data_IF_658586343378
#
_entry.id   IF_658586343378
#
_cell.length_a   1.000
_cell.length_b   1.000
_cell.length_c   1.000
_cell.angle_alpha   90.00
_cell.angle_beta   90.00
_cell.angle_gamma   90.00
#
_symmetry.space_group_name_H-M   'P 1'
#
loop_
_entity.id
_entity.type
_entity.pdbx_description
1 polymer ?
#
# COMPACT_ATOMS: atom_id res chain seq x y z
N UNK A 1 3.32 -12.12 -7.62
CA UNK A 1 3.60 -11.08 -6.50
C UNK A 1 3.69 -11.73 -5.59
N UNK A 2 5.71 -11.91 -5.52
CA UNK A 2 6.12 -12.93 -3.96
C UNK A 2 5.79 -11.90 -3.00
N UNK A 3 4.57 -11.75 -2.06
CA UNK A 3 4.97 -11.58 -0.54
C UNK A 3 5.95 -12.31 -0.26
N UNK A 4 6.96 -11.94 -0.31
CA UNK A 4 8.58 -12.70 0.65
C UNK A 4 7.75 -12.20 2.38
N UNK A 5 7.12 -13.29 2.84
CA UNK A 5 7.34 -13.30 4.34
C UNK A 5 7.08 -11.65 4.94
N UNK A 6 6.89 -11.13 4.63
CA UNK A 6 6.77 -8.92 5.36
C UNK A 6 6.37 -9.94 6.70
N UNK A 7 6.04 -10.71 7.19
CA UNK A 7 5.61 -11.05 8.89
C UNK A 7 6.88 -11.21 9.69
N UNK A 8 7.85 -11.33 9.28
CA UNK A 8 9.39 -11.55 9.73
C UNK A 8 10.46 -10.58 9.29
N UNK A 9 9.74 -9.76 8.40
CA UNK A 9 10.31 -8.32 8.20
C UNK A 9 10.19 -7.59 9.51
N UNK A 10 10.99 -6.11 9.82
CA UNK A 10 10.87 -5.59 10.52
C UNK A 10 9.34 -4.62 10.33
N UNK A 11 8.62 -4.29 11.10
CA UNK A 11 7.57 -2.98 10.75
C UNK A 11 8.43 -1.96 9.77
N UNK A 12 9.58 -0.99 10.78
CA UNK A 12 10.26 -0.06 9.56
C UNK A 12 10.21 -0.83 7.94
N UNK A 13 11.10 -1.83 8.01
CA UNK A 13 11.20 -2.13 6.35
C UNK A 13 9.82 -1.85 6.00
N UNK A 14 9.43 -2.92 6.37
CA UNK A 14 7.65 -2.38 5.85
C UNK A 14 7.14 -1.58 5.36
N UNK A 15 7.43 -0.36 6.11
CA UNK A 15 6.51 0.98 6.20
C UNK A 15 7.98 1.55 5.01
N UNK A 16 9.27 1.22 4.85
CA UNK A 16 10.19 1.66 3.70
C UNK A 16 9.91 0.69 2.50
N UNK A 17 9.51 -0.11 2.85
CA UNK A 17 9.26 -0.83 1.79
C UNK A 17 7.62 -0.63 0.31
N UNK A 18 7.14 -0.34 1.45
CA UNK A 18 5.63 -0.73 0.92
C UNK A 18 4.44 0.40 1.03
N UNK A 19 4.15 1.19 0.44
CA UNK A 19 3.75 2.92 -0.08
C UNK A 19 2.59 2.88 0.21
N UNK A 20 2.18 3.83 1.79
CA UNK A 20 0.93 3.95 2.35
C UNK A 20 0.93 3.01 3.51
N UNK A 21 1.89 1.89 4.12
CA UNK A 21 2.04 1.26 5.31
C UNK A 21 1.66 1.50 6.50
N UNK A 22 2.51 2.83 5.95
CA UNK A 22 2.48 3.67 7.56
C UNK A 22 1.14 4.00 7.92
N UNK A 23 -0.11 4.64 6.95
CA UNK A 23 -1.58 4.78 7.21
C UNK A 23 -2.12 3.50 8.03
N UNK A 24 -1.60 2.38 7.20
CA UNK A 24 -2.57 1.10 7.45
C UNK A 24 -2.16 0.62 9.01
N UNK A 25 -0.78 0.68 9.38
CA UNK A 25 -0.30 0.77 10.46
C UNK A 25 -0.91 1.21 11.59
N UNK A 26 -0.87 2.63 11.31
CA UNK A 26 -1.50 3.09 12.47
C UNK A 26 -2.92 2.98 12.48
N UNK A 27 -3.31 2.70 11.76
CA UNK A 27 -5.35 2.49 11.73
C UNK A 27 -5.24 1.32 12.63
N UNK A 28 -4.11 0.15 12.35
CA UNK A 28 -4.53 -0.73 12.83
C UNK A 28 -3.71 -0.84 14.47
N UNK A 29 -3.71 0.42 14.70
CA UNK A 29 -2.27 0.82 16.03
C UNK A 29 -1.57 0.10 16.58
N UNK A 30 -0.40 0.10 15.32
CA UNK A 30 0.51 -0.35 14.92
C UNK A 30 1.32 0.70 15.06
N UNK A 31 2.04 0.71 15.87
CA UNK A 31 3.70 2.30 15.44
C UNK A 31 4.49 1.50 14.65
N UNK A 32 4.43 2.38 13.66
CA UNK A 32 5.41 2.07 12.83
C UNK A 32 6.59 2.36 12.81
N UNK A 33 7.29 2.98 13.71
CA UNK A 33 8.23 3.18 14.19
C UNK A 33 9.04 1.75 15.14
N UNK A 34 8.27 1.08 15.33
CA UNK A 34 8.73 -0.29 16.00
C UNK A 34 9.80 -1.06 15.65
N UNK A 35 10.45 -1.44 16.10
CA UNK A 35 11.50 -2.13 15.91
C UNK A 35 11.21 -3.36 15.98
N UNK A 36 9.86 -4.01 16.03
CA UNK A 36 9.97 -5.80 16.17
C UNK A 36 9.59 -6.28 14.88
N UNK A 37 9.22 -7.47 14.71
CA UNK A 37 8.42 -7.57 13.40
C UNK A 37 7.23 -7.83 13.29
N UNK A 38 6.94 -7.58 12.22
CA UNK A 38 5.22 -7.47 11.53
C UNK A 38 4.49 -8.18 12.12
N UNK A 39 5.07 -9.67 12.06
CA UNK A 39 3.66 -10.89 13.44
C UNK A 39 3.58 -10.11 14.34
N UNK A 40 4.86 -9.87 15.38
CA UNK A 40 4.47 -9.60 16.73
C UNK A 40 3.83 -8.28 17.01
N UNK A 41 3.85 -7.57 15.90
CA UNK A 41 3.47 -5.93 16.39
C UNK A 41 1.93 -6.28 15.75
N UNK A 42 1.29 -7.09 14.92
CA UNK A 42 0.04 -7.37 14.59
C UNK A 42 -0.55 -8.67 15.72
N UNK A 43 0.26 -9.06 16.67
CA UNK A 43 -0.03 -9.45 17.21
C UNK A 43 -0.49 -9.29 18.71
N UNK A 44 0.56 -7.94 19.24
CA UNK A 44 0.58 -6.85 20.13
C UNK A 44 -1.20 -6.07 19.66
N UNK A 45 -1.36 -6.16 18.67
CA UNK A 45 -2.92 -5.19 18.52
C UNK A 45 -3.75 -6.18 18.20
N UNK A 46 -4.08 -7.15 18.66
CA UNK A 46 -4.72 -7.94 18.35
C UNK A 46 -5.19 -8.42 16.95
N UNK A 47 -4.49 -7.94 15.81
CA UNK A 47 -4.70 -8.15 14.23
C UNK A 47 -4.06 -9.24 13.77
N UNK A 48 -4.65 -9.77 12.91
CA UNK A 48 -4.72 -11.33 12.40
C UNK A 48 -3.80 -10.77 11.21
N UNK A 49 -2.90 -11.66 11.17
CA UNK A 49 -1.54 -11.45 10.40
C UNK A 49 -2.07 -11.26 8.72
N UNK A 50 -3.27 -11.93 8.16
CA UNK A 50 -3.00 -12.23 7.24
C UNK A 50 -4.47 -11.08 6.66
N UNK A 51 -4.91 -10.34 7.70
CA UNK A 51 -5.99 -9.49 7.37
C UNK A 51 -5.01 -8.48 7.33
N UNK A 52 -4.19 -8.10 7.85
CA UNK A 52 -3.21 -7.23 8.29
C UNK A 52 -2.36 -6.65 6.84
N UNK A 53 -1.56 -8.39 6.22
CA UNK A 53 -1.48 -7.74 4.81
C UNK A 53 -2.30 -8.14 3.44
N UNK A 54 -3.63 -8.57 3.84
CA UNK A 54 -4.55 -8.05 3.06
C UNK A 54 -4.34 -6.14 2.64
N UNK A 55 -4.89 -5.96 3.98
CA UNK A 55 -4.90 -4.51 3.83
C UNK A 55 -3.69 -3.79 3.56
N UNK A 56 -2.44 -4.15 3.92
CA UNK A 56 -1.33 -3.27 3.27
C UNK A 56 -1.40 -3.58 1.59
N UNK A 57 -1.61 -4.56 0.87
CA UNK A 57 -1.47 -5.11 -0.27
C UNK A 57 -2.63 -3.87 -1.06
N UNK A 58 -3.93 -3.92 -0.44
CA UNK A 58 -4.81 -3.22 -1.29
C UNK A 58 -4.27 -1.86 -1.35
N UNK A 59 -3.93 -1.30 -0.04
CA UNK A 59 -3.41 0.14 -0.23
C UNK A 59 -2.40 0.32 -1.23
N UNK A 60 -1.29 -0.62 -0.84
CA UNK A 60 -0.09 -0.35 -2.18
C UNK A 60 -0.85 -0.10 -3.50
N UNK A 61 -1.55 -1.36 -3.61
CA UNK A 61 -2.51 -0.83 -5.23
C UNK A 61 -2.95 0.19 -5.29
N UNK A 62 -3.79 0.76 -4.39
CA UNK A 62 -4.28 2.25 -4.49
C UNK A 62 -3.39 3.52 -4.66
N UNK A 63 -2.43 3.31 -4.16
CA UNK A 63 -1.09 4.20 -4.02
C UNK A 63 -0.66 4.25 -5.65
N UNK A 64 -0.71 2.87 -5.82
CA UNK A 64 -0.39 2.56 -7.33
C UNK A 64 -0.56 3.51 -8.54
N UNK A 65 -2.40 2.91 -7.87
CA UNK A 65 -3.42 4.04 -9.38
C UNK A 65 -3.33 5.33 -8.81
N UNK A 66 -3.01 5.60 -8.09
CA UNK A 66 -3.14 7.25 -7.69
C UNK A 66 -1.93 7.79 -7.84
N UNK A 67 -0.81 7.21 -8.51
CA UNK A 67 0.23 7.41 -8.59
C UNK A 67 0.85 7.07 -10.08
N UNK A 68 -0.02 6.02 -10.74
CA UNK A 68 0.25 6.11 -12.01
C UNK A 68 -0.14 7.53 -12.83
N UNK A 69 0.82 8.41 -13.66
CA UNK A 69 0.80 9.44 -14.25
C UNK A 69 -0.77 9.02 -15.26
N UNK A 70 -1.61 9.93 -15.19
CA UNK A 70 -3.06 9.77 -15.73
C UNK A 70 -2.08 10.09 -17.43
N UNK A 71 -2.64 8.42 -17.90
CA UNK A 71 -2.60 8.60 -19.16
C UNK A 71 -2.83 9.34 -20.21
N UNK A 72 -2.48 10.66 -20.19
CA UNK A 72 -2.90 11.55 -21.01
C UNK A 72 -3.71 11.08 -22.49
N UNK A 73 -5.37 11.21 -22.43
CA UNK A 73 -5.93 10.88 -23.38
C UNK A 73 -5.58 11.73 -24.15
N UNK A 74 -5.35 11.23 -25.66
CA UNK A 74 -4.79 11.49 -26.86
C UNK A 74 -6.19 12.90 -27.20
N UNK A 75 -5.58 14.04 -27.00
CA UNK A 75 -6.30 15.31 -27.53
C UNK A 75 -5.93 14.63 -29.23
N UNK A 76 -6.36 16.11 -29.79
CA UNK A 76 -6.65 16.37 -31.53
C UNK A 76 -7.14 14.79 -32.22
N UNK A 77 -8.15 15.34 -33.07
CA UNK A 77 -8.72 16.47 -33.28
C UNK A 77 -9.62 16.01 -34.36
N UNK A 78 -10.66 17.38 -34.83
CA UNK A 78 -11.60 17.95 -35.85
C UNK A 78 -11.84 16.47 -36.92
N UNK A 79 -13.28 16.55 -36.98
CA UNK A 79 -13.95 17.16 -37.84
C UNK A 79 -15.75 17.69 -37.45
N UNK A 80 -15.50 18.91 -36.85
CA UNK A 80 -16.85 19.83 -37.20
C UNK A 80 -16.35 20.51 -38.70
N UNK A 81 -16.28 19.81 -39.62
CA UNK A 81 -16.44 20.78 -41.21
C UNK A 81 -17.86 20.84 -41.19
N UNK A 82 -18.46 21.82 -41.44
CA UNK A 82 -19.48 22.87 -41.87
C UNK A 82 -19.59 22.50 -42.84
N UNK A 83 -20.08 22.20 -44.36
CA UNK A 83 -20.37 22.06 -45.29
C UNK A 83 -21.94 21.34 -45.31
#
# INVERSE_FOLDING_TARGET
MRISNYEQNMVKQVTDDIPGARQVLYTQGIDPTNRISLANAAAGATVVSEELMARLDMNARRFARQHQPAVQAPAFEQELELA
#
